data_IF_483147410457
#
_entry.id   IF_483147410457
#
_cell.length_a   1.000
_cell.length_b   1.000
_cell.length_c   1.000
_cell.angle_alpha   90.00
_cell.angle_beta   90.00
_cell.angle_gamma   90.00
#
_symmetry.space_group_name_H-M   'P 1'
#
loop_
_entity.id
_entity.type
_entity.pdbx_description
1 polymer ?
#
# COMPACT_ATOMS: atom_id res chain seq x y z
N UNK A 1 0.77 6.41 1.13
CA UNK A 1 0.50 4.95 -0.05
C UNK A 1 0.16 5.45 -1.36
N UNK A 2 1.02 4.56 -2.06
CA UNK A 2 0.30 4.46 -3.70
C UNK A 2 0.27 3.05 -4.27
N UNK A 3 -1.24 2.99 -5.03
CA UNK A 3 -1.40 1.74 -5.71
C UNK A 3 -1.26 1.54 -6.75
N UNK A 4 -0.95 0.74 -7.61
CA UNK A 4 -1.31 0.66 -9.10
C UNK A 4 -2.47 -0.08 -9.84
N UNK A 5 -3.76 -0.01 -8.78
CA UNK A 5 -5.26 0.08 -8.75
C UNK A 5 -5.75 1.56 -8.81
N UNK A 6 -4.77 2.82 -8.19
CA UNK A 6 -5.02 4.03 -8.19
C UNK A 6 -3.60 4.97 -8.24
N UNK A 7 -3.51 4.94 -9.85
CA UNK A 7 -2.09 5.30 -10.06
C UNK A 7 -2.19 6.84 -10.03
N UNK A 8 -3.24 7.72 -10.03
CA UNK A 8 -3.19 8.99 -9.93
C UNK A 8 -3.64 9.25 -8.58
N UNK A 9 -3.60 8.67 -7.90
CA UNK A 9 -4.06 8.90 -6.21
C UNK A 9 -3.24 8.30 -5.66
N UNK A 10 -2.84 9.56 -4.37
CA UNK A 10 -2.27 9.29 -2.73
C UNK A 10 -2.99 9.32 -1.85
N UNK A 11 -2.54 8.20 -0.88
CA UNK A 11 -3.27 7.80 0.25
C UNK A 11 -2.57 8.12 1.60
N UNK A 12 -3.39 8.74 2.43
CA UNK A 12 -2.27 9.34 3.41
C UNK A 12 -3.44 8.69 4.78
N UNK A 13 -2.78 7.52 5.45
CA UNK A 13 -3.43 7.42 7.06
C UNK A 13 -2.80 8.02 7.74
N UNK A 14 -3.51 8.60 8.88
CA UNK A 14 -3.66 9.55 9.69
C UNK A 14 -3.72 8.46 11.11
N UNK A 15 -3.57 8.59 12.09
CA UNK A 15 -3.01 8.27 13.62
C UNK A 15 -4.36 7.69 13.83
N UNK A 16 -5.41 8.57 13.63
CA UNK A 16 -7.22 8.60 13.95
C UNK A 16 -7.84 7.60 13.20
N UNK A 17 -7.13 6.84 11.98
CA UNK A 17 -7.99 5.67 11.88
C UNK A 17 -8.45 6.62 10.12
N UNK A 18 -8.03 7.69 10.04
CA UNK A 18 -8.73 9.21 9.09
C UNK A 18 -7.60 8.57 8.03
N UNK A 19 -8.16 8.29 6.72
CA UNK A 19 -7.50 8.07 5.23
C UNK A 19 -7.63 9.44 4.63
N UNK A 20 -7.20 9.93 4.38
CA UNK A 20 -7.22 11.05 3.33
C UNK A 20 -6.52 10.56 1.88
N UNK A 21 -7.06 10.58 0.62
CA UNK A 21 -7.61 10.59 -0.57
C UNK A 21 -7.33 11.96 -1.49
N UNK A 22 -5.84 11.31 -2.32
CA UNK A 22 -5.74 12.91 -2.75
C UNK A 22 -5.19 12.71 -3.91
N UNK A 23 -4.61 13.54 -4.79
CA UNK A 23 -3.70 13.28 -6.09
C UNK A 23 -2.52 13.17 -5.27
N UNK A 24 -1.53 12.98 -6.70
CA UNK A 24 0.06 12.92 -6.21
C UNK A 24 0.62 14.20 -5.78
N UNK A 25 0.04 15.46 -5.85
CA UNK A 25 0.93 16.53 -6.31
C UNK A 25 0.63 16.80 -4.68
N UNK A 26 -0.18 16.34 -4.31
CA UNK A 26 -0.12 16.15 -2.44
C UNK A 26 0.85 15.39 -1.59
N UNK A 27 1.57 15.11 -2.53
CA UNK A 27 3.10 14.67 -2.02
C UNK A 27 4.22 15.47 -1.54
N UNK A 28 3.74 16.21 -2.48
CA UNK A 28 5.06 17.84 -2.72
C UNK A 28 4.39 18.45 -1.56
N UNK A 29 3.00 18.39 -1.28
CA UNK A 29 2.47 19.53 0.14
C UNK A 29 3.31 19.38 1.33
N UNK A 30 3.10 18.18 1.89
CA UNK A 30 4.83 17.68 2.91
C UNK A 30 5.82 19.01 3.08
N UNK A 31 6.38 18.73 1.81
CA UNK A 31 7.62 19.35 1.59
C UNK A 31 7.51 21.12 1.65
N UNK A 32 6.07 21.39 1.31
CA UNK A 32 5.92 23.11 1.42
C UNK A 32 5.90 23.54 2.62
N UNK A 33 5.60 22.22 3.77
CA UNK A 33 5.05 22.26 4.93
C UNK A 33 6.44 22.19 5.79
N UNK A 34 7.71 22.30 5.43
CA UNK A 34 9.12 21.51 6.34
C UNK A 34 9.54 22.63 7.65
N UNK A 35 8.88 23.45 7.62
CA UNK A 35 9.19 24.73 8.69
C UNK A 35 7.89 23.85 9.99
N UNK A 36 7.06 23.68 9.80
CA UNK A 36 6.17 23.02 11.04
C UNK A 36 5.58 21.39 11.13
N UNK A 37 6.15 20.33 9.57
CA UNK A 37 6.15 19.39 9.68
C UNK A 37 7.57 18.37 9.42
N UNK A 38 7.98 17.71 10.47
CA UNK A 38 9.60 16.97 10.09
C UNK A 38 8.79 15.86 9.95
N UNK A 39 8.51 15.57 8.36
CA UNK A 39 8.61 14.38 8.02
C UNK A 39 9.43 13.16 8.50
N UNK A 40 9.04 12.43 9.62
CA UNK A 40 9.40 11.44 10.05
C UNK A 40 9.95 10.50 9.03
N UNK A 41 11.32 10.29 8.68
CA UNK A 41 11.71 9.14 7.62
C UNK A 41 11.28 7.17 7.97
N UNK A 42 9.83 7.34 8.16
CA UNK A 42 9.11 6.50 8.51
C UNK A 42 9.76 5.41 7.02
N UNK A 43 10.00 3.60 7.41
CA UNK A 43 10.59 2.74 6.75
C UNK A 43 9.45 2.78 5.61
N UNK A 44 9.67 3.56 4.36
CA UNK A 44 9.26 2.91 2.97
C UNK A 44 9.10 1.54 2.69
N UNK A 45 7.71 1.19 3.36
CA UNK A 45 7.29 -0.48 2.79
C UNK A 45 7.13 -0.26 1.48
N UNK A 46 7.86 -1.23 0.67
CA UNK A 46 7.47 -1.16 -0.60
C UNK A 46 7.25 -2.90 -1.10
N UNK A 47 5.80 -2.97 -1.97
CA UNK A 47 5.46 -4.47 -2.48
C UNK A 47 5.56 -4.44 -4.00
N UNK A 48 6.08 -5.66 -3.87
CA UNK A 48 6.27 -5.93 -5.28
C UNK A 48 5.70 -7.33 -5.51
N UNK A 49 4.59 -7.75 -6.16
CA UNK A 49 3.86 -8.91 -6.34
C UNK A 49 3.09 -8.79 -7.78
N UNK A 50 2.55 -10.05 -8.31
CA UNK A 50 2.25 -10.88 -9.12
C UNK A 50 0.57 -10.82 -8.64
N UNK A 51 -0.65 -10.71 -9.54
CA UNK A 51 -1.87 -10.90 -9.93
C UNK A 51 -2.39 -12.12 -10.59
N UNK A 52 -2.83 -12.89 -9.57
CA UNK A 52 -3.33 -14.05 -10.36
C UNK A 52 -5.01 -14.16 -10.36
N UNK A 53 -5.88 -14.78 -11.44
CA UNK A 53 -7.23 -14.75 -11.43
C UNK A 53 -7.87 -16.77 -11.35
N UNK A 54 -8.25 -17.28 -10.41
CA UNK A 54 -9.10 -18.54 -10.64
C UNK A 54 -10.31 -18.31 -10.40
N UNK A 55 -10.85 -18.83 -11.49
CA UNK A 55 -12.28 -18.18 -11.38
C UNK A 55 -12.78 -17.09 -11.11
N UNK A 56 -13.45 -17.25 -10.17
CA UNK A 56 -14.64 -15.70 -9.37
C UNK A 56 -13.21 -15.04 -8.28
N UNK A 57 -12.04 -15.80 -8.12
CA UNK A 57 -11.17 -15.36 -7.09
C UNK A 57 -10.00 -14.59 -7.84
N UNK A 58 -9.75 -13.52 -7.27
CA UNK A 58 -8.25 -12.56 -7.33
C UNK A 58 -7.76 -12.95 -6.67
N UNK A 59 -6.40 -13.54 -7.18
CA UNK A 59 -5.12 -13.53 -5.98
C UNK A 59 -4.21 -12.80 -5.99
N UNK A 60 -3.64 -12.23 -5.09
CA UNK A 60 -2.07 -11.12 -5.41
C UNK A 60 -1.14 -11.76 -4.38
N UNK A 61 0.19 -12.08 -4.87
CA UNK A 61 0.71 -12.55 -4.26
C UNK A 61 2.10 -11.43 -3.98
N UNK A 62 2.30 -10.90 -3.38
CA UNK A 62 3.37 -9.54 -2.70
C UNK A 62 4.38 -9.95 -1.81
N UNK A 63 5.74 -9.54 -2.10
CA UNK A 63 6.63 -9.43 -1.58
C UNK A 63 7.46 -8.10 -1.09
N UNK A 64 7.27 -7.98 0.22
CA UNK A 64 7.43 -6.90 1.14
C UNK A 64 8.60 -6.52 0.89
N UNK A 65 9.34 -5.09 1.31
CA UNK A 65 10.46 -4.72 0.90
C UNK A 65 10.51 -3.23 2.05
N UNK A 66 11.79 -3.21 2.82
CA UNK A 66 11.80 -1.80 3.81
C UNK A 66 12.78 -0.73 3.16
N UNK A 67 12.77 0.05 2.55
CA UNK A 67 13.33 1.23 2.75
C UNK A 67 14.05 0.39 0.57
N UNK A 68 15.36 0.98 0.89
CA UNK A 68 16.29 0.67 -0.66
C UNK A 68 16.87 -0.93 -0.20
N UNK A 69 16.09 -1.32 0.94
CA UNK A 69 17.14 -2.94 1.08
C UNK A 69 16.56 -3.72 0.40
N UNK A 70 17.50 -4.73 -0.70
CA UNK A 70 16.77 -5.96 -1.42
C UNK A 70 16.63 -7.44 -0.49
N UNK A 71 16.53 -6.61 0.99
CA UNK A 71 15.94 -7.53 1.94
C UNK A 71 14.77 -7.83 2.24
N UNK A 72 14.47 -9.15 2.11
CA UNK A 72 12.76 -9.51 2.19
C UNK A 72 12.09 -9.58 3.40
N UNK A 73 11.08 -8.52 3.94
CA UNK A 73 10.46 -8.26 4.76
C UNK A 73 9.15 -8.91 5.39
N UNK A 74 8.53 -9.61 4.21
CA UNK A 74 7.64 -10.71 4.70
C UNK A 74 6.87 -10.77 3.23
N UNK A 75 5.70 -11.34 3.43
CA UNK A 75 4.84 -12.03 2.05
C UNK A 75 3.32 -11.23 2.27
N UNK A 76 2.34 -10.61 1.54
CA UNK A 76 1.32 -10.20 1.55
C UNK A 76 0.52 -11.06 0.55
N UNK A 77 -0.32 -11.98 1.26
CA UNK A 77 -1.01 -12.90 0.10
C UNK A 77 -2.75 -12.00 0.47
N UNK A 78 -3.33 -11.20 -0.68
CA UNK A 78 -4.74 -10.84 -0.66
C UNK A 78 -5.70 -11.92 -1.68
N UNK A 79 -6.72 -12.05 -1.40
CA UNK A 79 -7.90 -12.60 -1.86
C UNK A 79 -8.72 -11.71 -2.04
N UNK A 80 -9.47 -12.09 -3.21
CA UNK A 80 -10.41 -11.43 -3.46
C UNK A 80 -11.60 -11.88 -3.77
N UNK A 81 -12.63 -12.18 -3.50
CA UNK A 81 -14.13 -12.81 -4.46
C UNK A 81 -14.55 -11.85 -5.42
N UNK A 82 -14.81 -12.20 -6.60
CA UNK A 82 -15.67 -11.28 -7.92
C UNK A 82 -16.98 -11.98 -7.72
N UNK A 83 -17.43 -12.82 -6.67
CA UNK A 83 -19.24 -12.99 -6.38
C UNK A 83 -19.55 -12.62 -5.66
N UNK A 84 -20.66 -11.37 -5.47
CA UNK A 84 -21.21 -10.72 -4.80
C UNK A 84 -21.17 -10.31 -3.31
N UNK A 85 -19.80 -10.26 -2.71
CA UNK A 85 -19.78 -9.45 -1.68
C UNK A 85 -18.25 -9.05 -1.80
N UNK A 86 -17.28 -8.01 -1.81
CA UNK A 86 -16.13 -7.57 -2.13
C UNK A 86 -15.25 -7.99 -0.90
N UNK A 87 -15.58 -9.42 -0.61
CA UNK A 87 -14.63 -9.57 0.36
C UNK A 87 -13.08 -10.11 0.20
N UNK A 88 -12.20 -9.10 0.82
CA UNK A 88 -10.58 -9.42 0.46
C UNK A 88 -10.42 -9.77 1.87
N UNK A 89 -9.64 -10.92 1.64
CA UNK A 89 -9.11 -11.57 2.72
C UNK A 89 -7.38 -11.44 2.44
N UNK A 90 -6.89 -10.30 3.39
CA UNK A 90 -5.43 -10.18 3.82
C UNK A 90 -4.54 -10.96 4.78
N UNK A 91 -3.23 -11.87 3.99
CA UNK A 91 -3.14 -12.51 5.14
C UNK A 91 -1.37 -12.08 5.22
N UNK A 92 -0.54 -11.48 6.19
CA UNK A 92 0.56 -10.79 6.28
C UNK A 92 1.55 -11.65 7.32
N UNK A 93 2.52 -12.34 6.30
CA UNK A 93 3.33 -13.28 6.73
C UNK A 93 5.17 -12.19 7.11
N UNK A 94 5.55 -12.15 8.06
CA UNK A 94 6.33 -11.15 8.76
C UNK A 94 7.85 -11.94 8.93
N UNK A 95 8.86 -11.38 7.99
CA UNK A 95 9.97 -12.27 8.73
C UNK A 95 11.21 -11.52 9.63
#
# INVERSE_FOLDING_TARGET
MTSSEFPASCFVLTDNNTVLVADLAFREFAGYLKASYQRKKKLQVEGKGIKYKLGDFGLNFVTLFMGQSAAVKGYLIEVRSCCHCDLILSIIFAL
#
